data_IF_621565797293
#
_entry.id   IF_621565797293
#
_cell.length_a   1.000
_cell.length_b   1.000
_cell.length_c   1.000
_cell.angle_alpha   90.00
_cell.angle_beta   90.00
_cell.angle_gamma   90.00
#
_symmetry.space_group_name_H-M   'P 1'
#
loop_
_entity.id
_entity.type
_entity.pdbx_description
1 polymer ?
#
# COMPACT_ATOMS: atom_id res chain seq x y z
N UNK A 1 -51.97 -37.87 -53.63
CA UNK A 1 -53.00 -38.23 -52.75
C UNK A 1 -53.35 -37.85 -51.51
N UNK A 2 -54.15 -37.07 -51.41
CA UNK A 2 -55.45 -37.20 -50.61
C UNK A 2 -54.96 -36.66 -49.12
N UNK A 3 -55.56 -35.94 -47.97
CA UNK A 3 -56.42 -34.89 -48.21
C UNK A 3 -56.17 -33.78 -47.15
N UNK A 4 -57.14 -33.03 -47.08
CA UNK A 4 -57.94 -31.93 -46.33
C UNK A 4 -58.10 -32.31 -45.00
N UNK A 5 -58.02 -31.68 -44.15
CA UNK A 5 -59.13 -31.14 -42.94
C UNK A 5 -59.00 -29.89 -41.89
N UNK A 6 -59.90 -29.03 -42.98
CA UNK A 6 -59.65 -27.29 -41.97
C UNK A 6 -60.40 -27.58 -40.70
N UNK A 7 -60.51 -27.03 -39.58
CA UNK A 7 -61.23 -26.62 -38.38
C UNK A 7 -61.27 -25.09 -37.60
N UNK A 8 -61.41 -24.54 -38.24
CA UNK A 8 -61.44 -22.70 -38.14
C UNK A 8 -62.12 -23.25 -36.61
N UNK A 9 -62.49 -22.62 -35.52
CA UNK A 9 -63.06 -22.20 -34.37
C UNK A 9 -62.18 -20.90 -33.92
N UNK A 10 -62.55 -19.52 -33.95
CA UNK A 10 -62.48 -18.61 -33.12
C UNK A 10 -63.56 -18.56 -31.98
N UNK A 11 -62.82 -18.19 -30.78
CA UNK A 11 -63.42 -17.05 -29.52
C UNK A 11 -62.74 -16.14 -28.48
N UNK A 12 -62.99 -15.27 -29.12
CA UNK A 12 -63.03 -14.05 -27.49
C UNK A 12 -61.97 -13.74 -26.40
N UNK A 13 -61.67 -12.62 -26.52
CA UNK A 13 -61.68 -12.27 -25.74
C UNK A 13 -61.95 -12.28 -24.49
N UNK A 14 -61.13 -12.25 -23.18
CA UNK A 14 -61.06 -11.79 -21.60
C UNK A 14 -60.00 -10.98 -21.48
N UNK A 15 -60.07 -9.56 -21.73
CA UNK A 15 -59.32 -9.24 -20.85
C UNK A 15 -58.96 -9.14 -19.55
N UNK A 16 -57.68 -9.37 -18.34
CA UNK A 16 -57.48 -9.73 -16.99
C UNK A 16 -55.97 -8.75 -17.25
N UNK A 17 -56.08 -7.37 -16.73
CA UNK A 17 -54.95 -7.10 -16.20
C UNK A 17 -54.44 -8.02 -14.71
N UNK A 18 -53.17 -7.75 -15.44
CA UNK A 18 -51.93 -8.09 -13.77
C UNK A 18 -50.85 -7.66 -13.73
N UNK A 19 -50.74 -6.91 -13.46
CA UNK A 19 -49.52 -6.71 -12.17
C UNK A 19 -47.90 -7.00 -12.70
N UNK A 20 -47.28 -6.41 -13.01
CA UNK A 20 -45.37 -6.02 -12.38
C UNK A 20 -45.54 -7.07 -11.69
N UNK A 21 -44.33 -7.84 -12.34
CA UNK A 21 -43.25 -8.63 -11.90
C UNK A 21 -41.89 -8.18 -11.92
N UNK A 22 -41.27 -7.15 -10.65
CA UNK A 22 -40.30 -6.30 -11.45
C UNK A 22 -39.09 -7.56 -10.97
N UNK A 23 -38.53 -7.18 -11.97
CA UNK A 23 -36.95 -8.11 -11.63
C UNK A 23 -36.39 -7.44 -10.66
N UNK A 24 -36.19 -8.15 -9.61
CA UNK A 24 -35.20 -7.39 -8.82
C UNK A 24 -34.10 -7.84 -8.55
N UNK A 25 -33.34 -6.54 -9.37
CA UNK A 25 -32.02 -6.30 -9.30
C UNK A 25 -31.66 -6.58 -8.03
N UNK A 26 -31.12 -7.62 -7.22
CA UNK A 26 -30.62 -7.81 -5.98
C UNK A 26 -28.92 -7.58 -5.90
N UNK A 27 -28.40 -6.28 -6.95
CA UNK A 27 -27.27 -6.01 -6.43
C UNK A 27 -27.31 -5.34 -5.13
N UNK A 28 -27.29 -6.09 -4.28
CA UNK A 28 -26.95 -5.01 -2.56
C UNK A 28 -25.73 -4.86 -2.95
N UNK A 29 -25.29 -3.64 -3.37
CA UNK A 29 -24.02 -2.82 -3.29
C UNK A 29 -23.88 -2.45 -1.96
N UNK A 30 -22.95 -2.89 -1.39
CA UNK A 30 -21.83 -2.40 -0.05
C UNK A 30 -21.65 -1.33 -0.39
N UNK A 31 -22.23 -0.01 0.20
CA UNK A 31 -21.85 1.00 0.03
C UNK A 31 -21.07 1.23 1.23
N UNK A 32 -19.82 1.22 2.03
CA UNK A 32 -19.27 1.71 2.78
C UNK A 32 -20.25 2.73 3.53
N UNK A 33 -20.25 2.46 5.00
CA UNK A 33 -20.82 3.96 5.02
C UNK A 33 -20.49 4.96 5.23
N UNK A 34 -21.11 6.04 4.65
CA UNK A 34 -20.74 7.24 4.24
C UNK A 34 -19.83 8.42 5.37
N UNK A 35 -20.47 7.50 6.75
CA UNK A 35 -19.92 8.24 8.13
C UNK A 35 -18.07 7.63 7.91
N UNK A 36 -17.79 6.04 7.84
CA UNK A 36 -16.59 6.06 7.72
C UNK A 36 -15.61 6.72 7.37
N UNK A 37 -15.54 6.85 5.74
CA UNK A 37 -15.07 7.73 4.88
C UNK A 37 -14.98 9.21 5.48
N UNK A 38 -16.06 9.87 6.14
CA UNK A 38 -16.09 10.92 6.39
C UNK A 38 -15.24 11.46 7.58
N UNK A 39 -15.50 10.71 8.62
CA UNK A 39 -14.39 10.24 10.01
C UNK A 39 -13.47 10.24 9.41
N UNK A 40 -12.42 9.42 8.55
CA UNK A 40 -11.25 9.11 8.03
C UNK A 40 -11.11 10.46 7.63
N UNK A 41 -11.45 11.02 6.11
CA UNK A 41 -11.20 12.25 6.12
C UNK A 41 -11.00 13.54 6.91
N UNK A 42 -11.87 13.90 7.91
CA UNK A 42 -11.88 14.79 8.63
C UNK A 42 -10.40 14.86 9.57
N UNK A 43 -10.41 13.21 9.96
CA UNK A 43 -8.83 12.91 11.15
C UNK A 43 -7.82 13.34 9.88
N UNK A 44 -7.67 12.82 8.79
CA UNK A 44 -6.38 13.16 7.63
C UNK A 44 -6.23 14.40 7.76
N UNK A 45 -7.37 15.03 8.00
CA UNK A 45 -7.19 17.06 7.44
C UNK A 45 -6.50 17.77 8.66
N UNK A 46 -7.29 17.09 9.76
CA UNK A 46 -7.16 17.50 11.30
C UNK A 46 -5.31 17.94 11.61
N UNK A 47 -4.48 17.62 11.22
CA UNK A 47 -2.89 17.53 10.81
C UNK A 47 -2.35 16.74 11.81
N UNK A 48 -3.33 15.28 12.27
CA UNK A 48 -2.77 14.62 13.46
C UNK A 48 -1.62 13.85 12.73
N UNK A 49 -0.70 13.54 13.55
CA UNK A 49 0.36 12.44 12.97
C UNK A 49 0.65 11.18 12.76
N UNK A 50 -1.19 10.77 13.69
CA UNK A 50 -1.50 9.56 13.19
C UNK A 50 -1.88 9.16 11.90
N UNK A 51 -1.43 9.17 10.50
CA UNK A 51 -2.12 8.90 9.15
C UNK A 51 -2.81 7.34 9.27
N UNK A 52 -2.02 6.24 10.28
CA UNK A 52 -2.53 5.06 9.88
C UNK A 52 -3.65 4.42 10.63
N UNK A 53 -4.32 5.05 12.06
CA UNK A 53 -5.46 4.77 12.43
C UNK A 53 -6.94 5.12 11.82
N UNK A 54 -6.95 6.34 10.83
CA UNK A 54 -8.07 6.42 10.01
C UNK A 54 -8.11 5.97 8.61
N UNK A 55 -7.09 5.27 7.95
CA UNK A 55 -6.80 4.17 7.31
C UNK A 55 -7.42 3.34 7.34
N UNK A 56 -6.86 2.43 8.37
CA UNK A 56 -7.36 0.95 8.95
C UNK A 56 -8.97 1.25 9.28
N UNK A 57 -9.35 1.89 9.69
CA UNK A 57 -10.61 2.32 10.41
C UNK A 57 -11.41 2.56 9.29
N UNK A 58 -11.74 3.00 8.53
CA UNK A 58 -12.26 3.47 6.86
C UNK A 58 -12.92 1.95 6.90
N UNK A 59 -11.66 1.06 6.47
CA UNK A 59 -12.00 -0.59 5.42
C UNK A 59 -11.68 -1.66 6.27
N UNK A 60 -11.89 -1.00 7.85
CA UNK A 60 -12.30 -2.13 9.12
C UNK A 60 -10.72 -3.35 8.98
N UNK A 61 -9.73 -2.65 8.39
CA UNK A 61 -8.17 -3.87 8.47
C UNK A 61 -7.81 -3.77 9.68
N UNK A 62 -7.41 -4.85 10.03
CA UNK A 62 -6.00 -4.80 11.27
C UNK A 62 -5.31 -3.95 11.49
N UNK A 63 -4.27 -3.59 10.22
CA UNK A 63 -3.06 -2.74 10.01
C UNK A 63 -3.51 -2.43 9.56
N UNK A 64 -2.36 -0.94 8.95
CA UNK A 64 -1.98 -0.39 8.34
C UNK A 64 -0.46 0.56 8.17
N UNK A 65 -0.02 1.05 7.19
CA UNK A 65 1.51 1.40 7.15
C UNK A 65 1.32 2.70 5.74
N UNK A 66 2.04 3.44 6.15
CA UNK A 66 2.07 4.98 5.48
C UNK A 66 3.61 4.82 4.69
N UNK A 67 4.14 4.71 3.97
CA UNK A 67 5.37 5.17 3.48
C UNK A 67 5.68 5.82 2.24
N UNK A 68 6.58 6.76 2.69
CA UNK A 68 7.32 7.51 1.43
C UNK A 68 8.39 6.34 0.59
N UNK A 69 8.69 6.08 -0.96
CA UNK A 69 9.11 5.68 -2.07
C UNK A 69 9.96 6.08 -2.74
N UNK A 70 11.04 6.12 -2.99
CA UNK A 70 11.90 6.39 -3.73
C UNK A 70 12.17 7.62 -3.74
N UNK A 71 12.79 8.46 -5.05
CA UNK A 71 12.85 10.01 -4.79
C UNK A 71 11.40 10.49 -5.67
N UNK A 72 11.54 11.55 -5.40
CA UNK A 72 12.08 13.04 -4.65
C UNK A 72 12.14 12.57 -2.93
N UNK A 73 11.15 11.77 -2.32
CA UNK A 73 10.65 11.41 -0.90
C UNK A 73 11.98 10.98 -0.48
N UNK A 74 12.19 10.28 -0.59
CA UNK A 74 13.47 9.34 0.01
C UNK A 74 12.20 7.71 0.27
N UNK A 75 12.81 7.28 0.86
CA UNK A 75 12.18 5.76 1.33
C UNK A 75 12.01 5.50 2.49
N UNK A 76 10.85 5.80 3.40
CA UNK A 76 10.68 5.31 5.01
C UNK A 76 9.21 5.35 5.13
N UNK A 77 9.24 4.95 6.38
CA UNK A 77 8.10 4.71 7.07
C UNK A 77 7.36 5.81 7.71
N UNK A 78 6.62 6.40 6.94
CA UNK A 78 5.81 7.58 7.69
C UNK A 78 5.07 7.31 8.81
N UNK A 79 4.24 6.53 9.25
CA UNK A 79 3.55 6.01 9.91
C UNK A 79 3.44 4.25 9.91
N UNK A 80 3.14 3.91 10.70
CA UNK A 80 2.70 2.10 10.96
C UNK A 80 1.61 2.02 12.52
N UNK A 81 0.68 1.04 12.14
CA UNK A 81 -0.65 0.99 12.91
C UNK A 81 -0.26 0.39 14.33
N UNK A 82 0.99 -0.78 13.78
CA UNK A 82 1.34 -1.52 14.61
C UNK A 82 2.85 -2.11 14.64
N UNK A 83 3.97 -2.55 15.36
CA UNK A 83 5.69 -2.93 15.03
C UNK A 83 5.68 -4.18 13.90
N UNK A 84 4.14 -4.62 13.36
CA UNK A 84 4.30 -5.68 12.75
C UNK A 84 3.99 -5.06 11.42
N UNK A 85 3.37 -4.19 11.45
CA UNK A 85 3.08 -3.26 9.89
C UNK A 85 4.48 -2.64 9.90
N UNK A 86 5.04 -1.96 10.97
CA UNK A 86 6.65 -1.33 10.16
C UNK A 86 7.64 -2.47 10.00
N UNK A 87 7.63 -3.82 10.54
CA UNK A 87 8.34 -4.43 9.97
C UNK A 87 7.89 -5.16 8.70
N UNK A 88 6.78 -5.03 8.12
CA UNK A 88 6.26 -5.13 6.69
C UNK A 88 6.70 -4.12 5.85
N UNK A 89 6.92 -3.09 6.41
CA UNK A 89 7.14 -1.84 5.31
C UNK A 89 8.15 -1.99 5.26
N UNK A 90 9.67 -2.43 6.44
CA UNK A 90 10.83 -2.24 6.62
C UNK A 90 11.30 -3.46 5.55
N UNK A 91 10.65 -4.14 5.54
CA UNK A 91 11.04 -5.53 4.47
C UNK A 91 10.99 -4.78 3.07
N UNK A 92 9.90 -4.41 2.73
CA UNK A 92 9.56 -4.24 1.37
C UNK A 92 11.04 -2.69 1.14
N UNK A 93 10.94 -1.67 1.49
CA UNK A 93 11.76 -1.19 1.73
C UNK A 93 13.26 -1.39 1.23
N UNK A 94 13.66 -2.12 2.39
CA UNK A 94 15.04 -2.71 2.35
C UNK A 94 15.09 -3.53 1.12
N UNK A 95 14.02 -4.18 0.58
CA UNK A 95 14.94 -5.25 -0.94
C UNK A 95 14.11 -4.32 -1.75
N UNK A 96 13.62 -2.74 -1.92
CA UNK A 96 12.74 -2.62 -2.80
C UNK A 96 11.97 -3.13 -4.08
N UNK A 97 11.41 -4.29 -3.26
CA UNK A 97 10.57 -5.23 -3.97
C UNK A 97 9.43 -5.29 -3.03
N UNK A 98 7.69 -5.38 -3.16
CA UNK A 98 6.47 -5.90 -2.97
C UNK A 98 5.66 -5.47 -3.34
N UNK A 99 4.49 -5.33 -2.60
CA UNK A 99 2.91 -4.91 -3.11
C UNK A 99 3.39 -3.29 -3.57
N UNK A 100 3.79 -2.64 -2.11
CA UNK A 100 3.94 -1.05 -2.14
C UNK A 100 4.93 -0.44 -3.87
N UNK A 101 5.69 -1.01 -3.34
CA UNK A 101 6.55 -1.03 -5.03
C UNK A 101 6.21 -1.25 -6.15
N UNK A 102 5.59 -2.35 -6.34
CA UNK A 102 4.24 -2.70 -7.51
C UNK A 102 3.52 -1.64 -8.11
N UNK A 103 2.40 -1.19 -6.67
CA UNK A 103 1.57 -0.24 -6.75
C UNK A 103 2.20 1.28 -7.42
N UNK A 104 3.48 1.04 -6.44
CA UNK A 104 4.08 2.93 -6.88
C UNK A 104 4.32 2.53 -8.43
N UNK A 105 5.12 1.46 -9.44
CA UNK A 105 5.70 1.24 -10.20
C UNK A 105 4.20 1.38 -11.37
N UNK A 106 3.16 0.72 -10.99
CA UNK A 106 2.05 0.22 -11.73
C UNK A 106 0.66 1.38 -12.27
N UNK A 107 1.38 1.99 -10.96
CA UNK A 107 0.10 3.15 -10.72
C UNK A 107 -1.52 3.04 -10.47
N UNK A 108 -1.50 1.34 -10.09
CA UNK A 108 -2.53 0.59 -9.25
C UNK A 108 -2.28 0.35 -8.09
N UNK A 109 -3.68 -0.33 -7.47
CA UNK A 109 -3.67 -0.64 -6.36
C UNK A 109 -3.45 -1.83 -6.63
N UNK A 110 -2.58 -3.02 -6.05
CA UNK A 110 -1.73 -4.09 -5.53
C UNK A 110 -2.82 -4.82 -4.73
N UNK A 111 -3.51 -5.87 -5.68
CA UNK A 111 -4.80 -6.96 -4.36
C UNK A 111 -3.83 -8.10 -4.30
N UNK A 112 -3.40 -7.98 -2.63
CA UNK A 112 -2.77 -10.08 -2.35
C UNK A 112 -3.78 -10.48 -1.35
N UNK A 113 -4.96 -11.03 -1.95
CA UNK A 113 -5.84 -11.44 -0.76
C UNK A 113 -5.31 -12.73 0.20
N UNK A 114 -4.54 -13.68 -0.35
CA UNK A 114 -3.73 -14.84 -0.09
C UNK A 114 -2.25 -14.57 -0.70
N UNK A 115 -1.49 -14.08 0.46
CA UNK A 115 -0.09 -13.69 0.36
C UNK A 115 0.45 -15.04 -0.07
N UNK A 116 -0.37 -16.28 0.30
CA UNK A 116 0.53 -17.11 0.33
C UNK A 116 0.69 -18.41 -1.20
N UNK A 117 -0.49 -17.54 -1.97
CA UNK A 117 -0.64 -18.31 -2.87
C UNK A 117 0.09 -16.90 -3.96
N UNK A 118 0.02 -15.48 -3.58
CA UNK A 118 -0.19 -14.95 -4.82
C UNK A 118 1.42 -14.16 -4.83
N UNK A 119 2.59 -14.12 -3.39
CA UNK A 119 3.27 -13.75 -3.17
C UNK A 119 4.82 -14.04 -3.64
N UNK A 120 4.88 -15.39 -4.05
CA UNK A 120 6.07 -16.28 -4.14
C UNK A 120 6.57 -15.70 -5.61
N UNK A 121 5.40 -15.73 -6.60
CA UNK A 121 5.67 -15.82 -7.80
C UNK A 121 5.95 -13.83 -8.47
N UNK A 122 5.13 -13.13 -7.68
CA UNK A 122 5.22 -11.00 -7.89
C UNK A 122 6.71 -10.72 -7.15
N UNK A 123 6.80 -11.32 -5.88
CA UNK A 123 7.87 -10.86 -5.56
C UNK A 123 8.68 -11.62 -4.38
N UNK A 124 9.51 -12.47 -5.20
CA UNK A 124 10.39 -13.74 -4.45
C UNK A 124 10.95 -13.70 -3.43
N UNK A 125 11.67 -12.35 -3.67
CA UNK A 125 12.92 -11.82 -2.02
C UNK A 125 12.07 -11.05 -1.37
N UNK A 126 11.31 -10.31 -1.14
CA UNK A 126 9.97 -9.73 -0.33
C UNK A 126 8.97 -10.94 0.51
N UNK A 127 8.76 -11.88 -0.48
CA UNK A 127 7.92 -13.18 -0.56
C UNK A 127 8.43 -13.99 1.11
N UNK A 128 10.04 -14.16 0.66
CA UNK A 128 10.50 -15.09 2.18
C UNK A 128 10.45 -14.47 3.05
N UNK A 129 10.75 -13.02 3.02
CA UNK A 129 11.14 -12.98 4.40
C UNK A 129 9.54 -12.41 4.83
N UNK A 130 8.24 -12.29 4.22
CA UNK A 130 7.30 -11.70 4.70
C UNK A 130 6.80 -13.08 5.12
N UNK A 131 6.91 -14.74 5.14
CA UNK A 131 6.03 -15.44 5.19
C UNK A 131 7.00 -15.80 6.49
N UNK A 132 7.83 -15.29 6.96
CA UNK A 132 8.08 -15.63 8.47
C UNK A 132 7.32 -14.54 9.64
N UNK A 133 6.87 -13.69 8.71
CA UNK A 133 5.43 -13.12 9.77
C UNK A 133 4.18 -13.35 9.92
N UNK A 134 3.80 -14.58 9.19
CA UNK A 134 2.63 -15.00 9.17
C UNK A 134 1.29 -13.84 8.73
N UNK A 135 1.82 -12.97 7.71
CA UNK A 135 0.68 -12.46 6.87
C UNK A 135 0.09 -13.05 5.95
N UNK A 136 -0.98 -13.26 6.17
CA UNK A 136 -2.04 -13.63 5.57
C UNK A 136 -2.56 -12.89 3.91
N UNK A 137 -2.67 -11.89 4.38
CA UNK A 137 -3.43 -10.92 2.59
C UNK A 137 -2.68 -9.48 3.04
N UNK A 138 -2.31 -8.53 1.79
CA UNK A 138 -1.43 -7.20 1.99
C UNK A 138 -2.14 -6.83 0.48
N UNK A 139 -2.13 -5.39 0.65
CA UNK A 139 -2.72 -4.56 -0.13
C UNK A 139 -2.04 -3.55 -0.20
N UNK A 140 -1.95 -2.48 -1.44
CA UNK A 140 -0.92 -1.81 -1.58
C UNK A 140 -1.69 -0.57 -2.82
N UNK A 141 -2.17 1.07 -1.80
CA UNK A 141 -2.45 1.99 -2.82
C UNK A 141 -1.56 2.88 -3.08
N UNK A 142 -0.95 3.34 -3.96
CA UNK A 142 -0.04 4.16 -4.52
C UNK A 142 -0.08 5.43 -4.22
N UNK A 143 0.42 6.38 -3.55
CA UNK A 143 0.48 7.76 -3.91
C UNK A 143 1.01 8.59 -4.47
N UNK A 144 0.38 9.26 -5.74
CA UNK A 144 0.55 10.48 -6.30
C UNK A 144 0.51 11.48 -6.07
N UNK A 145 1.39 12.69 -6.50
CA UNK A 145 0.95 14.30 -6.50
C UNK A 145 1.21 14.37 -7.83
N UNK A 146 0.01 14.15 -8.83
CA UNK A 146 0.04 14.72 -10.38
C UNK A 146 0.87 13.60 -10.65
N UNK A 147 2.04 13.39 -11.78
CA UNK A 147 2.99 12.73 -12.29
C UNK A 147 4.02 11.59 -11.56
N UNK A 148 3.97 12.68 -10.06
CA UNK A 148 5.14 12.29 -9.35
C UNK A 148 5.25 11.24 -8.45
N UNK A 149 4.96 9.79 -8.40
CA UNK A 149 4.90 8.93 -7.27
C UNK A 149 5.81 9.06 -5.88
N UNK A 150 5.42 9.57 -4.60
CA UNK A 150 5.88 9.67 -3.60
C UNK A 150 5.87 8.59 -2.22
N UNK A 151 5.01 7.44 -2.66
CA UNK A 151 4.68 6.37 -1.75
C UNK A 151 3.63 5.19 -1.63
N UNK A 152 3.48 5.17 -0.61
CA UNK A 152 2.44 3.84 -0.96
C UNK A 152 1.60 3.91 0.35
N UNK A 153 0.23 3.47 0.87
CA UNK A 153 -0.26 2.85 1.65
C UNK A 153 -0.17 1.56 1.66
N UNK A 154 -0.32 0.91 2.57
CA UNK A 154 -0.52 -0.45 3.19
C UNK A 154 -1.45 -1.00 3.83
N UNK A 155 -2.32 -2.00 3.53
CA UNK A 155 -3.20 -2.81 4.58
C UNK A 155 -3.04 -4.23 4.55
N UNK A 156 -2.75 -4.82 5.87
CA UNK A 156 -2.37 -6.00 6.05
C UNK A 156 -3.21 -7.16 7.06
N UNK A 157 -3.54 -8.28 6.77
CA UNK A 157 -3.99 -9.16 7.59
C UNK A 157 -3.20 -9.96 8.26
N UNK A 158 -3.28 -10.79 8.85
CA UNK A 158 -2.76 -12.30 9.48
C UNK A 158 -3.34 -12.96 8.91
N UNK A 159 -4.72 -12.62 8.72
CA UNK A 159 -5.76 -14.06 7.82
C UNK A 159 -5.91 -13.47 6.03
N UNK A 160 -5.74 -14.76 5.30
CA UNK A 160 -6.17 -14.11 3.97
C UNK A 160 -7.83 -13.45 4.18
N UNK A 161 -7.69 -12.69 3.32
CA UNK A 161 -9.27 -11.61 3.40
C UNK A 161 -9.18 -10.97 1.94
N UNK A 162 -10.66 -10.79 1.60
CA UNK A 162 -11.01 -10.32 0.33
C UNK A 162 -11.54 -9.03 0.43
N UNK A 163 -10.52 -7.83 0.35
CA UNK A 163 -11.68 -6.69 0.49
C UNK A 163 -12.23 -6.39 -0.66
N UNK A 164 -13.48 -5.43 -0.21
CA UNK A 164 -14.37 -5.29 -1.28
C UNK A 164 -14.28 -3.94 -1.96
N UNK A 165 -15.28 -4.89 -3.33
CA UNK A 165 -14.21 -3.57 -4.18
C UNK A 165 -14.79 -2.04 -3.70
N UNK A 166 -15.70 -1.94 -2.98
CA UNK A 166 -16.53 -0.59 -2.28
C UNK A 166 -15.22 0.09 -1.54
N UNK A 167 -14.42 -1.14 -0.84
CA UNK A 167 -13.45 -0.28 0.37
C UNK A 167 -11.93 -0.13 -0.75
N UNK A 168 -12.07 -0.79 -1.88
CA UNK A 168 -10.68 -0.54 -2.91
C UNK A 168 -11.11 0.76 -3.58
N UNK A 169 -12.39 1.19 -3.82
CA UNK A 169 -12.57 2.31 -3.77
C UNK A 169 -12.39 3.66 -2.82
N UNK A 170 -13.16 3.92 -1.82
CA UNK A 170 -13.10 4.49 -0.60
C UNK A 170 -11.59 4.67 -0.24
N UNK A 171 -9.90 3.61 -0.24
CA UNK A 171 -8.99 3.63 -0.24
C UNK A 171 -8.34 4.55 -1.17
N UNK A 172 -8.51 4.53 -2.30
CA UNK A 172 -8.34 4.97 -3.59
C UNK A 172 -8.86 6.56 -3.78
N UNK A 173 -9.57 7.10 -2.67
CA UNK A 173 -9.92 8.28 -3.07
C UNK A 173 -8.62 8.74 -1.16
N UNK A 174 -9.32 7.95 -0.39
CA UNK A 174 -8.21 8.45 0.65
C UNK A 174 -6.09 8.43 0.37
N UNK A 175 -6.10 7.86 -0.52
CA UNK A 175 -4.63 8.25 -0.94
C UNK A 175 -4.39 9.34 -1.59
N UNK A 176 -5.47 9.98 -2.16
CA UNK A 176 -5.34 11.23 -2.97
C UNK A 176 -5.21 12.17 -1.59
N UNK A 177 -5.63 12.11 -0.20
CA UNK A 177 -5.87 12.91 0.81
C UNK A 177 -4.23 12.81 1.56
N UNK A 178 -3.74 11.84 1.26
CA UNK A 178 -2.92 11.09 2.39
C UNK A 178 -1.56 11.53 1.68
N UNK A 179 -1.55 11.38 -0.08
CA UNK A 179 -0.45 12.51 -0.89
C UNK A 179 -0.48 13.80 -0.58
N UNK A 180 -1.69 14.60 -0.23
CA UNK A 180 -1.32 15.84 -0.61
C UNK A 180 -1.25 16.29 1.08
N UNK A 181 -1.49 15.18 1.71
CA UNK A 181 -0.99 15.75 3.59
C UNK A 181 0.85 15.78 3.75
N UNK A 182 0.99 14.34 2.84
CA UNK A 182 2.36 14.25 2.85
C UNK A 182 3.07 15.14 2.08
N UNK A 183 2.75 16.03 1.04
CA UNK A 183 3.58 17.14 0.38
C UNK A 183 3.20 18.22 0.90
N UNK A 184 2.21 18.31 1.71
CA UNK A 184 2.17 19.95 2.42
C UNK A 184 3.57 19.46 3.66
N UNK A 185 3.34 18.37 3.97
CA UNK A 185 4.25 18.30 5.27
C UNK A 185 5.96 17.90 4.74
N UNK A 186 5.69 17.93 3.56
CA UNK A 186 7.13 17.92 2.85
C UNK A 186 7.64 19.11 2.98
N UNK A 187 6.72 20.18 2.28
CA UNK A 187 6.87 21.75 2.12
C UNK A 187 7.09 22.26 3.39
N UNK A 188 6.52 21.73 4.30
CA UNK A 188 6.70 22.68 5.66
C UNK A 188 7.64 22.46 5.93
N UNK A 189 8.07 21.49 6.06
CA UNK A 189 9.83 21.07 6.59
C UNK A 189 11.14 21.97 5.54
N UNK A 190 10.92 22.14 4.57
CA UNK A 190 11.50 23.38 3.60
C UNK A 190 11.79 24.39 4.41
N UNK A 191 10.45 24.97 4.42
CA UNK A 191 10.40 26.35 5.23
C UNK A 191 11.44 26.20 6.62
N UNK A 192 11.13 25.29 7.34
CA UNK A 192 11.86 25.05 8.51
C UNK A 192 13.31 25.28 8.48
N UNK A 193 14.02 25.80 8.34
CA UNK A 193 15.37 25.89 7.68
C UNK A 193 16.69 25.48 8.68
N UNK A 194 16.11 25.52 10.20
CA UNK A 194 16.98 25.19 11.43
C UNK A 194 16.18 24.29 12.13
N UNK A 195 16.09 22.64 12.18
CA UNK A 195 15.54 22.02 13.24
C UNK A 195 15.83 20.40 12.66
N UNK A 196 16.90 19.93 12.94
CA UNK A 196 16.64 18.43 12.22
C UNK A 196 16.12 17.16 13.85
N UNK A 197 14.68 17.21 13.16
CA UNK A 197 13.89 16.32 13.71
C UNK A 197 14.63 15.02 14.57
N UNK A 198 15.55 15.17 15.47
CA UNK A 198 16.03 14.08 15.46
C UNK A 198 15.20 12.70 15.92
N UNK A 199 13.83 12.69 15.79
CA UNK A 199 13.00 11.64 17.01
C UNK A 199 12.21 11.06 15.94
N UNK A 200 12.26 11.45 14.99
CA UNK A 200 11.01 10.55 13.81
C UNK A 200 11.22 8.57 14.54
N UNK A 201 10.49 8.45 14.89
CA UNK A 201 10.75 6.82 15.07
C UNK A 201 11.23 5.71 14.09
N UNK A 202 10.87 5.92 13.02
CA UNK A 202 11.39 5.45 11.74
C UNK A 202 12.50 6.10 10.81
N UNK A 203 12.85 7.02 11.38
CA UNK A 203 13.64 7.52 10.73
C UNK A 203 14.63 7.08 9.62
N UNK A 204 15.05 7.14 8.60
CA UNK A 204 16.43 6.12 8.28
C UNK A 204 17.37 7.13 7.70
N UNK A 205 18.03 7.73 8.97
CA UNK A 205 19.12 8.95 8.56
C UNK A 205 20.19 8.11 8.47
N UNK A 206 20.43 6.90 9.40
CA UNK A 206 22.09 6.13 9.50
C UNK A 206 21.88 5.51 8.31
N UNK A 207 20.93 5.41 7.42
CA UNK A 207 20.94 4.59 6.44
C UNK A 207 21.06 5.36 5.08
N UNK A 208 21.04 6.64 5.13
CA UNK A 208 21.30 7.74 4.07
C UNK A 208 22.64 7.93 4.43
N UNK A 209 23.11 8.20 5.45
CA UNK A 209 25.16 8.65 6.40
C UNK A 209 25.36 7.25 5.58
N UNK A 210 24.84 6.19 5.76
CA UNK A 210 26.14 4.96 5.45
C UNK A 210 25.96 4.68 3.84
N UNK A 211 24.62 5.30 3.26
CA UNK A 211 25.10 5.08 1.86
C UNK A 211 26.12 6.35 1.55
N UNK A 212 26.10 7.42 1.57
CA UNK A 212 27.10 8.70 1.57
C UNK A 212 28.30 7.92 2.20
N UNK A 213 28.52 7.55 3.27
CA UNK A 213 29.96 7.03 3.79
C UNK A 213 30.41 6.08 2.70
N UNK A 214 29.43 4.91 1.85
CA UNK A 214 30.10 3.71 0.35
C UNK A 214 30.26 4.30 -0.18
N UNK A 215 29.53 5.00 -0.46
CA UNK A 215 29.55 6.04 -1.75
C UNK A 215 31.15 7.04 -2.22
N UNK A 216 31.17 7.15 -1.50
CA UNK A 216 32.57 8.01 -1.00
C UNK A 216 33.86 7.20 -1.09
N UNK A 217 33.87 6.16 -0.10
CA UNK A 217 34.77 5.66 -0.01
C UNK A 217 35.31 4.64 -1.21
N UNK A 218 34.22 4.11 -2.31
CA UNK A 218 34.50 3.15 -3.06
C UNK A 218 34.31 4.03 -4.85
N UNK A 219 33.97 5.35 -4.39
CA UNK A 219 34.23 6.23 -5.85
C UNK A 219 32.65 5.88 -6.87
N UNK A 220 31.84 5.64 -6.26
CA UNK A 220 30.04 4.93 -6.82
C UNK A 220 29.02 5.81 -6.48
N UNK A 221 28.39 5.68 -7.36
CA UNK A 221 26.56 6.54 -7.30
C UNK A 221 26.07 6.13 -5.45
N UNK A 222 25.01 7.65 -5.50
CA UNK A 222 24.00 7.23 -4.10
C UNK A 222 23.63 5.86 -4.59
N UNK A 223 23.08 5.22 -5.32
CA UNK A 223 22.23 4.38 -5.64
C UNK A 223 23.00 2.44 -5.61
N UNK A 224 23.64 2.82 -6.05
CA UNK A 224 25.07 1.45 -6.01
C UNK A 224 25.68 1.22 -4.82
N UNK A 225 25.80 2.71 -3.75
CA UNK A 225 26.30 2.03 -2.88
C UNK A 225 25.07 1.72 -1.53
N UNK A 226 23.89 2.50 -2.04
CA UNK A 226 22.31 2.00 -1.11
C UNK A 226 22.10 -0.09 -1.76
N UNK A 227 22.66 -0.25 -3.12
CA UNK A 227 22.48 -1.40 -3.23
C UNK A 227 23.74 -2.48 -2.83
N UNK A 228 24.57 -2.07 -2.62
CA UNK A 228 25.57 -2.45 -1.69
C UNK A 228 25.49 -2.55 -0.33
N UNK A 229 24.69 -1.52 0.52
CA UNK A 229 24.57 -2.08 1.49
C UNK A 229 23.11 -2.81 1.61
N UNK A 230 22.17 -3.00 0.63
CA UNK A 230 21.16 -3.81 0.51
C UNK A 230 21.53 -5.15 0.93
N UNK A 231 22.46 -5.73 -0.59
CA UNK A 231 22.98 -6.78 -0.85
C UNK A 231 23.68 -6.98 0.61
N UNK A 232 24.10 -6.67 1.10
CA UNK A 232 25.38 -6.85 2.43
C UNK A 232 24.01 -7.29 3.45
N UNK A 233 22.97 -6.98 3.56
CA UNK A 233 22.18 -6.43 4.35
C UNK A 233 21.76 -7.87 4.44
N UNK A 234 20.66 -8.44 3.22
CA UNK A 234 20.35 -9.45 2.66
C UNK A 234 21.07 -10.90 3.29
N UNK A 235 22.80 -10.80 2.63
CA UNK A 235 23.36 -12.06 2.74
C UNK A 235 23.65 -12.21 4.20
N UNK A 236 23.72 -10.74 5.05
CA UNK A 236 23.94 -11.20 6.53
C UNK A 236 22.62 -11.78 7.29
N UNK A 237 21.46 -11.70 6.84
CA UNK A 237 20.03 -12.10 7.25
C UNK A 237 19.91 -10.78 8.32
N UNK A 238 19.89 -9.64 8.24
CA UNK A 238 19.88 -8.69 8.73
C UNK A 238 19.23 -7.55 8.05
N UNK A 239 18.24 -6.40 9.13
CA UNK A 239 17.72 -5.35 8.47
C UNK A 239 18.83 -4.41 8.04
N UNK A 240 18.83 -3.70 6.51
CA UNK A 240 19.60 -2.62 6.60
C UNK A 240 19.84 -1.63 7.69
N UNK A 241 18.87 -1.32 8.31
CA UNK A 241 19.23 -0.26 9.05
C UNK A 241 20.30 -0.75 10.08
N UNK A 242 20.03 -1.83 10.29
CA UNK A 242 21.35 -2.25 11.77
C UNK A 242 22.84 -2.58 11.00
N UNK A 243 22.72 -2.41 9.47
CA UNK A 243 24.05 -2.88 8.77
C UNK A 243 24.26 -1.30 8.58
N UNK A 244 23.79 -0.22 8.16
CA UNK A 244 24.05 1.14 8.12
C UNK A 244 24.60 1.39 9.20
N UNK A 245 23.61 0.65 10.82
CA UNK A 245 25.00 1.66 11.95
C UNK A 245 25.89 1.24 12.02
N UNK A 246 26.39 0.47 11.75
CA UNK A 246 27.29 -0.79 11.68
C UNK A 246 28.00 0.40 11.40
N UNK A 247 28.15 0.68 9.22
CA UNK A 247 29.22 0.98 9.04
C UNK A 247 28.99 2.61 9.24
N UNK A 248 28.56 3.11 10.04
CA UNK A 248 27.95 4.63 10.38
C UNK A 248 29.23 4.44 11.61
N UNK A 249 29.09 3.48 12.54
CA UNK A 249 29.73 3.55 13.76
C UNK A 249 31.22 3.10 13.45
N UNK A 250 31.50 2.59 12.20
CA UNK A 250 32.85 2.04 11.94
C UNK A 250 33.30 1.04 12.08
N UNK A 251 32.31 -0.04 12.68
CA UNK A 251 32.39 -1.59 12.78
C UNK A 251 32.18 -2.55 12.33
N UNK A 252 31.28 -1.99 10.48
CA UNK A 252 31.61 -2.23 8.97
C UNK A 252 31.68 -2.06 8.12
N UNK A 253 32.97 -2.08 7.44
CA UNK A 253 33.23 -1.13 6.10
C UNK A 253 32.77 -2.32 4.94
N UNK A 254 32.27 -1.82 4.04
CA UNK A 254 31.69 -2.38 2.60
C UNK A 254 32.91 -1.95 1.68
N UNK A 255 34.21 -1.63 1.75
CA UNK A 255 35.09 -1.40 0.58
C UNK A 255 35.12 -2.41 -0.64
N UNK A 256 34.85 -2.29 -1.64
CA UNK A 256 35.09 -2.87 -2.68
C UNK A 256 36.40 -3.43 -3.02
#
# INVERSE_FOLDING_TARGET
>A
MYDRGEGTKTQRLAHSEMNGGGVMSTTAGYEPPDDAFSVAVAALAGGDDDLCSPLREAVSMPGAVVSTLGSPMGSQTVCASTTLGARIDEIQIDLGEGPSWEALRTRLPVVASDLQVDGGARWPGAWTALQELDVGSLYAFPLFVGTVGIGSIALYSMAAHELAPADITVMRRLAVIVSATLLRRALDRLEVTDGESEDEPYSRREVHQATGMVAARNDIGVDDALMLLRGHAYAAGRPVREVAADVVARRLDLSL
#
